data_IF_628539519151
#
_entry.id   IF_628539519151
#
_cell.length_a   1.000
_cell.length_b   1.000
_cell.length_c   1.000
_cell.angle_alpha   90.00
_cell.angle_beta   90.00
_cell.angle_gamma   90.00
#
_symmetry.space_group_name_H-M   'P 1'
#
loop_
_entity.id
_entity.type
_entity.pdbx_description
1 polymer ?
2 non-polymer ?
3 water ?
#
# COMPACT_ATOMS: atom_id res chain seq x y z
N UNK A 1 13.25 11.56 21.53
CA UNK A 1 13.16 10.77 20.28
C UNK A 1 13.48 9.30 20.56
N UNK A 2 12.96 8.41 19.71
CA UNK A 2 13.26 6.96 19.74
C UNK A 2 14.39 6.72 18.75
N UNK A 3 15.39 5.89 19.39
CA UNK A 3 16.58 5.75 18.54
C UNK A 3 16.34 4.90 17.28
N UNK A 4 15.50 3.88 17.39
CA UNK A 4 15.29 2.91 16.29
C UNK A 4 13.79 2.79 16.07
N UNK A 5 13.15 3.87 15.57
CA UNK A 5 11.69 3.85 15.39
C UNK A 5 11.33 2.72 14.44
N UNK A 6 10.26 1.99 14.75
CA UNK A 6 9.88 0.79 13.96
C UNK A 6 8.86 1.13 12.85
N UNK A 7 8.37 2.36 12.78
CA UNK A 7 7.43 2.79 11.73
C UNK A 7 7.41 4.31 11.72
N UNK A 8 6.57 4.87 10.85
CA UNK A 8 6.49 6.33 10.70
C UNK A 8 5.77 7.01 11.88
N UNK A 9 5.04 6.27 12.70
CA UNK A 9 4.39 6.82 13.93
C UNK A 9 5.47 7.07 14.99
N UNK A 10 6.41 6.17 15.14
CA UNK A 10 7.50 6.33 16.13
C UNK A 10 8.52 7.35 15.63
N UNK A 11 8.61 7.57 14.30
CA UNK A 11 9.58 8.48 13.67
C UNK A 11 9.05 9.90 13.76
N UNK A 12 7.73 10.01 13.91
CA UNK A 12 7.02 11.31 13.85
C UNK A 12 7.07 11.88 15.25
N UNK A 13 6.50 11.10 16.18
CA UNK A 13 6.43 11.41 17.64
C UNK A 13 7.86 11.78 18.09
N UNK A 14 8.88 11.34 17.34
CA UNK A 14 10.26 11.93 17.36
C UNK A 14 10.23 13.39 16.87
N UNK A 15 9.05 14.02 16.79
CA UNK A 15 8.88 15.47 16.53
C UNK A 15 8.82 15.82 15.04
N UNK A 16 9.54 15.08 14.19
CA UNK A 16 9.68 15.34 12.72
C UNK A 16 8.31 15.21 12.03
N UNK A 17 7.72 16.35 11.62
CA UNK A 17 6.32 16.43 11.08
C UNK A 17 6.32 16.70 9.58
N UNK A 18 7.48 16.65 8.93
CA UNK A 18 7.65 16.88 7.48
C UNK A 18 7.52 15.53 6.77
N UNK A 19 6.64 15.44 5.79
CA UNK A 19 6.56 14.23 4.94
C UNK A 19 7.88 14.10 4.20
N UNK A 20 8.33 12.87 3.97
CA UNK A 20 9.55 12.61 3.21
C UNK A 20 10.20 11.33 3.67
N UNK A 21 11.50 11.17 3.39
CA UNK A 21 12.20 9.90 3.63
C UNK A 21 12.69 9.83 5.06
N UNK A 22 12.41 8.71 5.72
CA UNK A 22 12.90 8.45 7.08
C UNK A 22 13.46 7.04 7.14
N UNK A 23 14.38 6.80 8.06
CA UNK A 23 14.82 5.44 8.35
C UNK A 23 13.95 4.86 9.45
N UNK A 24 13.37 3.70 9.20
CA UNK A 24 12.80 2.88 10.28
C UNK A 24 13.61 1.61 10.44
N UNK A 25 13.32 0.92 11.53
CA UNK A 25 14.11 -0.24 11.97
C UNK A 25 13.14 -1.35 12.31
N UNK A 26 13.11 -2.40 11.50
CA UNK A 26 12.06 -3.43 11.70
C UNK A 26 12.32 -4.12 13.04
N UNK A 27 11.27 -4.26 13.83
CA UNK A 27 11.38 -4.81 15.19
C UNK A 27 12.27 -3.93 16.08
N UNK A 28 12.49 -2.65 15.77
CA UNK A 28 13.38 -1.77 16.54
C UNK A 28 14.83 -2.22 16.49
N UNK A 29 15.18 -3.07 15.53
CA UNK A 29 16.54 -3.67 15.40
C UNK A 29 17.37 -2.72 14.53
N UNK A 30 18.48 -2.20 15.03
CA UNK A 30 19.38 -1.31 14.26
C UNK A 30 20.00 -2.04 13.04
N UNK A 31 19.99 -3.34 12.99
CA UNK A 31 20.51 -4.10 11.83
C UNK A 31 19.40 -4.31 10.78
N UNK A 32 18.18 -3.79 11.00
CA UNK A 32 17.06 -3.97 10.04
C UNK A 32 16.58 -2.60 9.62
N UNK A 33 17.52 -1.73 9.20
CA UNK A 33 17.20 -0.36 8.74
C UNK A 33 16.45 -0.47 7.42
N UNK A 34 15.43 0.34 7.26
CA UNK A 34 14.63 0.39 6.02
C UNK A 34 14.31 1.84 5.76
N UNK A 35 14.62 2.35 4.58
CA UNK A 35 14.21 3.73 4.23
C UNK A 35 12.75 3.68 3.78
N UNK A 36 11.95 4.58 4.32
CA UNK A 36 10.54 4.62 3.92
C UNK A 36 10.19 6.08 3.62
N UNK A 37 9.16 6.25 2.82
CA UNK A 37 8.49 7.57 2.70
C UNK A 37 7.41 7.61 3.77
N UNK A 38 7.47 8.61 4.64
CA UNK A 38 6.45 8.89 5.68
C UNK A 38 5.53 10.02 5.22
N UNK A 39 4.22 9.74 5.16
CA UNK A 39 3.20 10.80 4.96
C UNK A 39 2.86 11.30 6.35
N UNK A 40 3.35 12.47 6.70
CA UNK A 40 3.22 12.99 8.08
C UNK A 40 2.03 13.94 8.15
N UNK A 41 1.25 14.08 7.08
CA UNK A 41 0.18 15.13 7.05
C UNK A 41 -1.23 14.52 6.97
N UNK A 42 -1.43 13.42 6.27
CA UNK A 42 -2.77 12.83 6.08
C UNK A 42 -3.32 12.31 7.41
N UNK A 43 -4.51 12.77 7.80
CA UNK A 43 -5.22 12.34 9.03
C UNK A 43 -4.24 12.11 10.18
N UNK A 44 -3.47 13.12 10.55
CA UNK A 44 -2.60 13.07 11.73
C UNK A 44 -1.21 12.52 11.44
N UNK A 45 -0.97 11.96 10.24
CA UNK A 45 0.41 11.57 9.86
C UNK A 45 0.81 10.20 10.37
N UNK A 46 2.11 9.94 10.45
CA UNK A 46 2.68 8.70 10.97
C UNK A 46 2.51 7.53 10.02
N UNK A 47 2.24 7.79 8.73
CA UNK A 47 1.98 6.74 7.72
C UNK A 47 3.26 6.33 6.97
N UNK A 48 3.55 5.05 6.95
CA UNK A 48 4.49 4.48 5.95
C UNK A 48 3.72 4.36 4.64
N UNK A 49 4.15 5.10 3.64
CA UNK A 49 3.60 4.90 2.26
C UNK A 49 4.24 3.64 1.68
N UNK A 50 3.44 2.75 1.12
CA UNK A 50 4.01 1.52 0.52
C UNK A 50 3.68 1.39 -0.96
N UNK A 51 2.78 2.22 -1.47
CA UNK A 51 2.49 2.26 -2.93
C UNK A 51 2.24 3.71 -3.29
N UNK A 52 2.82 4.17 -4.38
CA UNK A 52 2.42 5.48 -4.91
C UNK A 52 2.34 5.36 -6.43
N UNK A 53 1.18 5.76 -6.96
CA UNK A 53 0.96 5.96 -8.41
C UNK A 53 0.67 7.45 -8.62
N UNK A 54 1.29 8.07 -9.60
CA UNK A 54 1.07 9.51 -9.84
C UNK A 54 1.41 9.93 -11.27
N UNK A 55 2.12 9.16 -12.07
CA UNK A 55 2.50 9.69 -13.42
C UNK A 55 2.75 8.60 -14.45
N UNK A 56 2.78 7.32 -14.09
CA UNK A 56 2.96 6.25 -15.08
C UNK A 56 4.39 6.10 -15.55
N UNK A 57 5.35 6.72 -14.88
CA UNK A 57 6.77 6.60 -15.32
C UNK A 57 7.33 5.23 -14.90
N UNK A 58 6.83 4.62 -13.82
CA UNK A 58 7.42 3.36 -13.31
C UNK A 58 6.63 2.17 -13.82
N UNK A 59 7.28 1.06 -14.11
CA UNK A 59 6.64 -0.21 -14.54
C UNK A 59 6.17 -1.02 -13.33
N UNK A 60 4.87 -1.30 -13.23
CA UNK A 60 4.34 -2.13 -12.10
C UNK A 60 4.10 -3.54 -12.57
N UNK A 61 4.31 -3.83 -13.86
CA UNK A 61 4.12 -5.21 -14.35
C UNK A 61 5.43 -5.96 -14.11
N UNK A 62 5.62 -6.39 -12.86
CA UNK A 62 6.92 -6.90 -12.39
C UNK A 62 6.68 -8.24 -11.74
N UNK A 63 7.75 -8.99 -11.53
CA UNK A 63 7.66 -10.41 -11.13
C UNK A 63 7.59 -10.55 -9.61
N UNK A 64 7.40 -11.79 -9.20
CA UNK A 64 7.27 -12.15 -7.78
C UNK A 64 8.44 -11.58 -7.00
N UNK A 65 9.68 -11.86 -7.42
CA UNK A 65 10.84 -11.41 -6.64
C UNK A 65 10.80 -9.87 -6.50
N UNK A 66 10.37 -9.15 -7.53
CA UNK A 66 10.29 -7.66 -7.49
C UNK A 66 9.23 -7.23 -6.49
N UNK A 67 8.06 -7.84 -6.52
CA UNK A 67 6.99 -7.54 -5.54
C UNK A 67 7.41 -7.94 -4.12
N UNK A 68 8.18 -9.01 -3.96
CA UNK A 68 8.64 -9.42 -2.61
C UNK A 68 9.60 -8.37 -2.05
N UNK A 69 10.51 -7.85 -2.89
CA UNK A 69 11.64 -7.01 -2.43
C UNK A 69 11.30 -5.53 -2.46
N UNK A 70 10.42 -5.11 -3.37
CA UNK A 70 10.15 -3.70 -3.58
C UNK A 70 10.91 -3.16 -4.77
N UNK A 71 10.43 -2.04 -5.31
CA UNK A 71 11.03 -1.41 -6.51
C UNK A 71 10.55 0.03 -6.58
N UNK A 72 11.27 0.80 -7.37
CA UNK A 72 10.90 2.18 -7.72
C UNK A 72 11.64 3.21 -6.89
N UNK A 73 11.12 4.43 -6.94
CA UNK A 73 11.68 5.66 -6.34
C UNK A 73 10.68 6.03 -5.25
N UNK A 74 11.08 5.93 -3.99
CA UNK A 74 10.19 6.28 -2.84
C UNK A 74 9.65 7.70 -2.91
N UNK A 75 10.35 8.60 -3.58
CA UNK A 75 9.90 10.00 -3.71
C UNK A 75 8.86 10.18 -4.83
N UNK A 76 8.66 9.15 -5.66
CA UNK A 76 7.79 9.18 -6.85
C UNK A 76 6.95 7.89 -6.81
N UNK A 77 6.99 7.11 -7.87
CA UNK A 77 6.21 5.86 -7.96
C UNK A 77 7.03 4.67 -7.48
N UNK A 78 6.48 3.88 -6.57
CA UNK A 78 7.23 2.76 -5.98
C UNK A 78 6.24 1.81 -5.33
N UNK A 79 6.79 0.65 -5.02
CA UNK A 79 6.19 -0.43 -4.23
C UNK A 79 7.18 -0.83 -3.15
N UNK A 80 6.79 -0.74 -1.88
CA UNK A 80 7.78 -0.95 -0.77
C UNK A 80 8.28 -2.40 -0.68
N UNK A 81 7.52 -3.38 -1.11
CA UNK A 81 7.93 -4.79 -0.95
C UNK A 81 7.06 -5.56 0.00
N UNK A 82 6.66 -6.75 -0.39
CA UNK A 82 5.78 -7.60 0.45
C UNK A 82 6.53 -8.10 1.68
N UNK A 83 7.84 -8.35 1.57
CA UNK A 83 8.60 -8.85 2.72
C UNK A 83 8.63 -7.74 3.77
N UNK A 84 8.83 -6.52 3.33
CA UNK A 84 8.81 -5.36 4.23
C UNK A 84 7.42 -5.24 4.85
N UNK A 85 6.37 -5.34 4.07
CA UNK A 85 5.01 -5.16 4.61
C UNK A 85 4.73 -6.26 5.62
N UNK A 86 5.17 -7.48 5.33
CA UNK A 86 4.94 -8.59 6.29
C UNK A 86 5.63 -8.23 7.61
N UNK A 87 6.89 -7.85 7.53
CA UNK A 87 7.69 -7.60 8.75
C UNK A 87 7.12 -6.40 9.52
N UNK A 88 6.66 -5.36 8.84
CA UNK A 88 6.07 -4.16 9.52
C UNK A 88 4.77 -4.64 10.20
N UNK A 89 3.90 -5.31 9.45
CA UNK A 89 2.55 -5.63 10.00
C UNK A 89 2.65 -6.66 11.12
N UNK A 90 3.74 -7.40 11.23
CA UNK A 90 3.99 -8.38 12.32
C UNK A 90 4.30 -7.67 13.62
N UNK A 91 4.68 -6.39 13.59
CA UNK A 91 5.18 -5.60 14.75
C UNK A 91 4.06 -5.24 15.71
N UNK A 92 2.82 -5.31 15.28
CA UNK A 92 1.68 -4.85 16.10
C UNK A 92 0.45 -4.78 15.22
N UNK A 93 -0.61 -4.14 15.69
CA UNK A 93 -1.86 -4.01 14.92
C UNK A 93 -1.76 -2.74 14.08
N UNK A 94 -1.77 -2.90 12.76
CA UNK A 94 -1.71 -1.76 11.80
C UNK A 94 -3.07 -1.56 11.16
N UNK A 95 -3.27 -0.32 10.75
CA UNK A 95 -4.40 0.16 9.92
C UNK A 95 -3.85 0.54 8.54
N UNK A 96 -4.66 0.30 7.53
CA UNK A 96 -4.40 0.65 6.11
C UNK A 96 -5.18 1.90 5.78
N UNK A 97 -4.52 2.81 5.08
CA UNK A 97 -5.20 3.94 4.46
C UNK A 97 -4.87 3.94 2.99
N UNK A 98 -5.89 4.22 2.21
CA UNK A 98 -5.72 4.40 0.76
C UNK A 98 -6.22 5.81 0.47
N UNK A 99 -5.37 6.60 -0.18
CA UNK A 99 -5.70 7.96 -0.69
C UNK A 99 -5.75 7.92 -2.20
N UNK A 100 -6.84 8.43 -2.79
CA UNK A 100 -7.04 8.42 -4.24
C UNK A 100 -7.32 9.87 -4.66
N UNK A 101 -6.88 10.21 -5.84
CA UNK A 101 -7.21 11.55 -6.41
C UNK A 101 -7.21 11.41 -7.92
N UNK A 102 -8.25 11.95 -8.55
CA UNK A 102 -8.42 11.85 -10.01
C UNK A 102 -9.13 13.12 -10.44
N UNK A 103 -8.53 13.88 -11.37
CA UNK A 103 -9.14 15.10 -11.93
C UNK A 103 -9.78 15.93 -10.81
N UNK A 104 -9.03 16.17 -9.73
CA UNK A 104 -9.41 17.08 -8.64
C UNK A 104 -10.29 16.41 -7.61
N UNK A 105 -10.88 15.26 -7.90
CA UNK A 105 -11.73 14.59 -6.89
C UNK A 105 -10.85 13.73 -5.98
N UNK A 106 -11.19 13.65 -4.70
CA UNK A 106 -10.43 12.79 -3.76
C UNK A 106 -11.39 11.81 -3.09
N UNK A 107 -10.86 10.67 -2.70
CA UNK A 107 -11.57 9.71 -1.85
C UNK A 107 -10.54 8.99 -1.01
N UNK A 108 -11.01 8.31 0.03
CA UNK A 108 -10.09 7.52 0.86
C UNK A 108 -10.83 6.31 1.39
N UNK A 109 -10.05 5.35 1.81
CA UNK A 109 -10.50 4.17 2.55
C UNK A 109 -9.54 3.95 3.69
N UNK A 110 -10.11 3.59 4.84
CA UNK A 110 -9.30 3.14 6.00
C UNK A 110 -9.84 1.77 6.40
N UNK A 111 -8.90 0.90 6.70
CA UNK A 111 -9.21 -0.44 7.24
C UNK A 111 -8.50 -0.55 8.57
N UNK A 112 -9.29 -0.69 9.62
CA UNK A 112 -8.79 -0.71 11.02
C UNK A 112 -7.77 -1.80 11.26
N UNK A 113 -7.88 -2.92 10.56
CA UNK A 113 -6.94 -4.05 10.68
C UNK A 113 -6.37 -4.37 9.31
N UNK A 114 -5.05 -4.40 9.24
CA UNK A 114 -4.34 -4.64 7.97
C UNK A 114 -3.09 -5.41 8.30
N UNK A 115 -2.95 -6.56 7.66
CA UNK A 115 -1.73 -7.35 7.80
C UNK A 115 -1.43 -8.05 6.49
N UNK A 116 -0.17 -8.40 6.33
CA UNK A 116 0.36 -9.14 5.16
C UNK A 116 1.15 -10.32 5.71
N UNK A 117 0.74 -11.52 5.35
CA UNK A 117 1.40 -12.72 5.87
C UNK A 117 2.79 -12.90 5.27
N UNK A 118 3.49 -13.96 5.66
CA UNK A 118 4.87 -14.16 5.18
C UNK A 118 4.82 -14.95 3.87
N UNK A 119 6.00 -15.26 3.33
CA UNK A 119 6.12 -15.86 2.00
C UNK A 119 5.42 -17.23 1.96
N UNK A 120 5.36 -17.96 3.09
CA UNK A 120 4.75 -19.31 3.15
C UNK A 120 3.23 -19.13 3.01
N UNK A 121 2.69 -17.92 3.27
CA UNK A 121 1.24 -17.58 3.02
C UNK A 121 1.03 -16.97 1.65
N UNK A 122 2.08 -16.90 0.82
CA UNK A 122 2.11 -16.10 -0.42
C UNK A 122 1.61 -14.68 -0.09
N UNK A 123 2.11 -14.16 1.05
CA UNK A 123 1.89 -12.77 1.50
C UNK A 123 0.37 -12.49 1.55
N UNK A 124 -0.35 -13.37 2.24
CA UNK A 124 -1.84 -13.33 2.41
C UNK A 124 -2.26 -11.95 2.93
N UNK A 125 -3.30 -11.39 2.36
CA UNK A 125 -3.83 -10.07 2.77
C UNK A 125 -4.90 -10.31 3.85
N UNK A 126 -4.84 -9.53 4.91
CA UNK A 126 -5.96 -9.36 5.86
C UNK A 126 -6.32 -7.87 5.86
N UNK A 127 -7.59 -7.56 5.59
CA UNK A 127 -8.10 -6.17 5.69
C UNK A 127 -9.50 -6.25 6.26
N UNK A 128 -9.73 -5.55 7.38
CA UNK A 128 -11.03 -5.57 8.05
C UNK A 128 -11.28 -4.15 8.54
N UNK A 129 -12.56 -3.84 8.82
CA UNK A 129 -12.91 -2.63 9.55
C UNK A 129 -12.84 -1.41 8.65
N UNK A 130 -13.60 -1.42 7.57
CA UNK A 130 -13.67 -0.31 6.58
C UNK A 130 -14.33 0.94 7.13
N UNK A 131 -13.76 2.08 6.78
CA UNK A 131 -14.50 3.36 6.75
C UNK A 131 -13.93 4.15 5.59
N UNK A 132 -14.73 5.07 5.09
CA UNK A 132 -14.23 5.99 4.07
C UNK A 132 -15.23 6.40 3.06
N UNK A 133 -14.71 7.02 2.01
CA UNK A 133 -15.53 7.59 0.93
C UNK A 133 -15.31 6.87 -0.40
N UNK A 134 -14.25 6.06 -0.53
CA UNK A 134 -13.93 5.44 -1.83
C UNK A 134 -14.86 4.26 -2.08
N UNK A 135 -15.44 3.70 -1.03
CA UNK A 135 -16.22 2.46 -1.12
C UNK A 135 -15.35 1.26 -0.80
N UNK A 136 -15.92 0.28 -0.10
CA UNK A 136 -15.16 -0.87 0.42
C UNK A 136 -14.79 -1.85 -0.70
N UNK A 137 -13.77 -1.54 -1.48
CA UNK A 137 -13.36 -2.41 -2.62
C UNK A 137 -12.30 -3.43 -2.18
N UNK A 138 -11.67 -3.27 -1.03
CA UNK A 138 -10.72 -4.30 -0.57
C UNK A 138 -11.44 -5.51 0.05
N UNK A 139 -12.71 -5.40 0.47
CA UNK A 139 -13.39 -6.52 1.13
C UNK A 139 -13.30 -7.74 0.20
N UNK A 140 -13.49 -7.50 -1.10
CA UNK A 140 -13.50 -8.56 -2.13
C UNK A 140 -12.21 -9.37 -2.06
N UNK A 141 -11.12 -8.70 -1.72
CA UNK A 141 -9.72 -9.19 -1.79
C UNK A 141 -9.29 -9.81 -0.46
N UNK A 142 -10.06 -9.64 0.62
CA UNK A 142 -9.65 -10.08 1.97
C UNK A 142 -9.32 -11.58 1.96
N UNK A 143 -8.17 -11.91 2.52
CA UNK A 143 -7.72 -13.30 2.76
C UNK A 143 -7.01 -13.87 1.56
N UNK A 144 -6.90 -13.11 0.46
CA UNK A 144 -6.28 -13.63 -0.77
C UNK A 144 -4.76 -13.52 -0.71
N UNK A 145 -4.09 -14.52 -1.29
CA UNK A 145 -2.63 -14.46 -1.47
C UNK A 145 -2.30 -13.44 -2.58
N UNK A 146 -1.04 -13.03 -2.66
CA UNK A 146 -0.57 -12.10 -3.69
C UNK A 146 -0.33 -12.91 -4.95
N UNK A 147 -0.52 -12.28 -6.10
CA UNK A 147 -0.28 -12.90 -7.43
C UNK A 147 0.52 -11.96 -8.29
N UNK A 148 1.54 -12.52 -8.95
CA UNK A 148 2.29 -11.89 -10.05
C UNK A 148 2.15 -12.83 -11.24
N UNK A 149 2.58 -12.38 -12.40
CA UNK A 149 2.45 -13.17 -13.65
C UNK A 149 3.19 -14.50 -13.50
N UNK A 150 4.27 -14.54 -12.73
CA UNK A 150 5.14 -15.75 -12.64
C UNK A 150 4.81 -16.57 -11.41
N UNK A 151 3.78 -16.22 -10.64
CA UNK A 151 3.30 -17.03 -9.48
C UNK A 151 1.81 -16.76 -9.30
N UNK A 159 -4.80 -16.74 -14.66
CA UNK A 159 -3.90 -15.92 -13.81
C UNK A 159 -4.21 -14.44 -14.10
N UNK A 160 -4.70 -13.76 -13.07
CA UNK A 160 -5.21 -12.37 -13.16
C UNK A 160 -4.10 -11.38 -13.48
N UNK A 161 -2.88 -11.63 -12.99
CA UNK A 161 -1.73 -10.73 -13.14
C UNK A 161 -1.37 -10.67 -14.60
N UNK A 162 -1.28 -11.83 -15.20
CA UNK A 162 -1.01 -11.93 -16.66
C UNK A 162 -2.16 -11.26 -17.42
N UNK A 163 -3.40 -11.66 -17.11
CA UNK A 163 -4.63 -11.29 -17.86
C UNK A 163 -4.89 -9.78 -17.79
N UNK A 164 -4.52 -9.10 -16.68
CA UNK A 164 -4.62 -7.62 -16.52
C UNK A 164 -3.25 -6.89 -16.50
N UNK A 165 -2.10 -7.57 -16.64
CA UNK A 165 -0.78 -6.91 -16.74
C UNK A 165 -0.52 -6.03 -15.49
N UNK A 166 -0.82 -6.57 -14.30
CA UNK A 166 -0.52 -5.92 -13.00
C UNK A 166 -0.07 -6.95 -11.98
N UNK A 167 -0.28 -6.67 -10.70
CA UNK A 167 0.04 -7.57 -9.59
C UNK A 167 -0.89 -7.16 -8.46
N UNK A 168 -1.39 -8.09 -7.68
CA UNK A 168 -2.29 -7.75 -6.55
C UNK A 168 -2.60 -9.02 -5.78
N UNK A 169 -3.32 -8.87 -4.68
CA UNK A 169 -4.02 -9.95 -3.98
C UNK A 169 -5.27 -10.35 -4.77
N UNK A 170 -5.07 -10.82 -6.02
CA UNK A 170 -6.14 -11.11 -6.97
C UNK A 170 -7.03 -12.28 -6.48
N UNK A 171 -8.28 -12.18 -6.86
CA UNK A 171 -9.33 -13.19 -6.61
C UNK A 171 -9.77 -13.67 -7.99
N UNK A 172 -10.83 -13.10 -8.56
CA UNK A 172 -11.28 -13.52 -9.91
C UNK A 172 -12.06 -12.39 -10.58
N UNK A 173 -11.43 -11.22 -10.80
CA UNK A 173 -10.03 -10.97 -10.54
C UNK A 173 -9.89 -9.83 -9.52
N UNK A 174 -10.56 -8.70 -9.73
CA UNK A 174 -10.26 -7.55 -8.84
C UNK A 174 -11.43 -6.57 -8.75
N UNK A 175 -11.47 -5.89 -7.61
CA UNK A 175 -12.14 -4.58 -7.48
C UNK A 175 -11.13 -3.48 -7.21
N UNK A 176 -9.93 -3.84 -6.76
CA UNK A 176 -8.81 -2.89 -6.57
C UNK A 176 -7.65 -3.37 -7.43
N UNK A 177 -7.06 -2.47 -8.20
CA UNK A 177 -5.97 -2.81 -9.13
C UNK A 177 -4.96 -1.66 -9.11
N UNK A 178 -4.51 -1.22 -7.93
CA UNK A 178 -3.70 0.01 -7.84
C UNK A 178 -2.29 -0.21 -8.40
N UNK A 179 -1.91 -1.45 -8.72
CA UNK A 179 -0.63 -1.74 -9.40
C UNK A 179 -0.89 -2.08 -10.86
N UNK A 180 -1.99 -1.58 -11.40
CA UNK A 180 -2.34 -1.79 -12.81
C UNK A 180 -1.65 -0.83 -13.73
N UNK A 181 -2.08 -0.85 -14.98
CA UNK A 181 -1.41 -0.08 -16.04
C UNK A 181 -1.88 1.37 -15.95
N UNK A 182 -0.93 2.29 -15.81
CA UNK A 182 -1.23 3.74 -15.66
C UNK A 182 -1.90 4.30 -16.92
N UNK A 183 -2.95 5.08 -16.70
CA UNK A 183 -3.76 5.73 -17.74
C UNK A 183 -4.51 4.77 -18.63
N UNK A 184 -4.67 3.50 -18.25
CA UNK A 184 -5.34 2.51 -19.13
C UNK A 184 -6.81 2.40 -18.73
N UNK A 185 -7.70 3.02 -19.50
CA UNK A 185 -9.15 3.03 -19.21
C UNK A 185 -9.85 1.78 -19.78
N UNK A 186 -9.14 0.89 -20.47
CA UNK A 186 -9.75 -0.39 -20.93
C UNK A 186 -10.21 -1.17 -19.70
N UNK A 187 -11.35 -1.86 -19.78
CA UNK A 187 -11.97 -2.59 -18.64
C UNK A 187 -10.93 -3.39 -17.84
N UNK A 188 -10.78 -3.04 -16.56
CA UNK A 188 -10.00 -3.79 -15.55
C UNK A 188 -8.49 -3.74 -15.80
N UNK A 189 -7.99 -2.93 -16.73
CA UNK A 189 -6.55 -2.91 -17.09
C UNK A 189 -5.83 -1.84 -16.27
N UNK A 190 -6.56 -0.86 -15.74
CA UNK A 190 -5.94 0.38 -15.24
C UNK A 190 -5.86 0.44 -13.71
N UNK A 191 -5.54 1.60 -13.22
CA UNK A 191 -5.37 1.83 -11.77
C UNK A 191 -6.79 2.00 -11.20
N UNK A 192 -7.42 0.89 -10.85
CA UNK A 192 -8.87 0.91 -10.57
C UNK A 192 -9.14 0.82 -9.06
N UNK A 193 -10.21 1.49 -8.66
CA UNK A 193 -10.88 1.26 -7.36
C UNK A 193 -12.38 1.19 -7.69
N UNK A 194 -12.87 -0.02 -7.87
CA UNK A 194 -14.15 -0.20 -8.58
C UNK A 194 -15.30 0.58 -7.94
N UNK A 195 -15.38 0.62 -6.60
CA UNK A 195 -16.59 1.16 -5.96
C UNK A 195 -16.48 2.67 -5.84
N UNK A 196 -15.42 3.26 -6.40
CA UNK A 196 -15.28 4.73 -6.59
C UNK A 196 -15.44 5.09 -8.06
N UNK A 197 -14.66 4.50 -8.96
CA UNK A 197 -14.62 4.93 -10.38
C UNK A 197 -14.78 3.79 -11.37
N UNK A 198 -15.12 2.59 -10.91
CA UNK A 198 -15.44 1.48 -11.80
C UNK A 198 -14.21 0.88 -12.44
N UNK A 199 -14.41 0.15 -13.52
CA UNK A 199 -13.33 -0.66 -14.15
C UNK A 199 -12.87 -0.01 -15.45
N UNK A 200 -13.49 1.10 -15.87
CA UNK A 200 -13.13 1.78 -17.16
C UNK A 200 -12.63 3.19 -16.89
N UNK A 201 -11.94 3.36 -15.77
CA UNK A 201 -11.42 4.68 -15.36
C UNK A 201 -10.16 4.43 -14.55
N UNK A 202 -9.02 4.75 -15.13
CA UNK A 202 -7.71 4.56 -14.47
C UNK A 202 -7.46 5.80 -13.63
N UNK A 203 -7.20 5.63 -12.34
CA UNK A 203 -7.06 6.74 -11.39
C UNK A 203 -5.66 7.39 -11.50
N UNK A 204 -5.63 8.72 -11.50
CA UNK A 204 -4.38 9.49 -11.68
C UNK A 204 -3.43 9.30 -10.51
N UNK A 205 -3.95 9.36 -9.31
CA UNK A 205 -3.11 9.36 -8.10
C UNK A 205 -3.62 8.37 -7.08
N UNK A 206 -2.72 7.55 -6.56
CA UNK A 206 -3.10 6.54 -5.56
C UNK A 206 -1.95 6.36 -4.58
N UNK A 207 -2.25 6.36 -3.29
CA UNK A 207 -1.26 5.93 -2.29
C UNK A 207 -1.89 4.90 -1.35
N UNK A 208 -1.13 3.88 -1.00
CA UNK A 208 -1.49 2.94 0.11
C UNK A 208 -0.47 3.14 1.21
N UNK A 209 -0.94 3.17 2.46
CA UNK A 209 -0.03 3.48 3.56
C UNK A 209 -0.52 2.79 4.83
N UNK A 210 0.36 2.67 5.81
CA UNK A 210 -0.02 1.98 7.06
C UNK A 210 0.58 2.66 8.28
N UNK A 211 -0.10 2.50 9.39
CA UNK A 211 0.43 2.95 10.70
C UNK A 211 -0.32 2.18 11.78
N UNK A 212 0.16 2.21 13.05
CA UNK A 212 -0.51 1.48 14.12
C UNK A 212 -1.96 1.95 14.25
N UNK A 213 -2.85 0.98 14.35
CA UNK A 213 -4.29 1.27 14.48
C UNK A 213 -4.54 2.10 15.73
N UNK A 214 -3.71 2.02 16.76
CA UNK A 214 -3.95 2.77 18.03
C UNK A 214 -3.41 4.19 17.95
N UNK A 215 -2.85 4.59 16.81
CA UNK A 215 -2.24 5.93 16.61
C UNK A 215 -3.22 7.04 16.94
N UNK A 216 -4.49 6.83 16.60
CA UNK A 216 -5.59 7.84 16.71
C UNK A 216 -5.77 8.25 18.17
N UNK A 217 -5.24 7.52 19.14
CA UNK A 217 -5.44 7.92 20.57
C UNK A 217 -4.25 7.58 21.46
N UNK A 218 -3.03 7.70 20.94
CA UNK A 218 -1.81 7.19 21.65
C UNK A 218 -1.26 8.16 22.71
X LIG B 1 17.02 -1.36 -5.60
X LIG B 1 19.10 -0.87 -2.83
X LIG B 1 17.78 -2.74 -3.64
X LIG B 1 12.93 0.44 -4.25
X LIG B 1 11.92 1.11 -3.63
X LIG B 1 11.36 0.53 -2.51
X LIG B 1 11.78 -0.70 -2.03
X LIG B 1 12.87 -1.39 -2.70
X LIG B 1 13.44 -0.80 -3.79
X LIG B 1 15.82 -0.68 -4.82
X LIG B 1 19.17 -0.85 -4.39
X LIG B 1 18.45 -2.18 -2.40
X LIG B 1 10.39 1.17 -1.96
X LIG B 1 14.59 -1.41 -4.52
X LIG B 1 18.18 -1.87 -4.79
X LIG B 1 15.97 0.53 -4.50
#
# INVERSE_FOLDING_TARGET
SMPFPKDCSQAMLNGDTTSGLYTIYLNGDKAQALEVFCDMTSDGGGWIVFLRRKNGRENFYQNWKAYAAGFGDRREEFWLGLDNLNKITAQGQYELRVDLRDHGETAFAVYDKFSVGDAKTRYKLKVEGYSGTAGDSMAYHNGRSFSTFDKDTDSAITNCALSYKGAFWYRNCHRVNLMGRYGDNNHSQGVNWFHWKGHEHSIQFAEMKLRPSNFRNLEG
EJQ C10 C13 C15 C01 C02 C03 C04 C05 C06 C08 C12 C14 F16 N07 N11 O09
#
